data_IF_714901731729
#
_entry.id   IF_714901731729
#
_cell.length_a   1.000
_cell.length_b   1.000
_cell.length_c   1.000
_cell.angle_alpha   90.00
_cell.angle_beta   90.00
_cell.angle_gamma   90.00
#
_symmetry.space_group_name_H-M   'P 1'
#
loop_
_entity.id
_entity.type
_entity.pdbx_description
1 polymer ?
#
# COMPACT_ATOMS: atom_id res chain seq x y z
N UNK A 1 3.52 -32.06 -8.17
CA UNK A 1 4.31 -31.07 -8.86
C UNK A 1 4.12 -30.09 -7.75
N UNK A 2 5.64 -29.23 -7.24
CA UNK A 2 5.20 -27.64 -6.56
C UNK A 2 5.10 -26.92 -7.39
N UNK A 3 3.86 -26.13 -6.74
CA UNK A 3 3.25 -24.95 -7.31
C UNK A 3 4.32 -23.34 -6.43
N UNK A 4 4.79 -22.68 -7.37
CA UNK A 4 5.80 -21.70 -6.44
C UNK A 4 4.69 -20.11 -6.39
N UNK A 5 5.06 -19.72 -5.58
CA UNK A 5 3.96 -18.12 -5.66
C UNK A 5 5.62 -17.40 -5.03
N UNK A 6 5.10 -16.34 -5.73
CA UNK A 6 6.20 -15.24 -5.36
C UNK A 6 4.95 -14.10 -4.52
N UNK A 7 5.82 -13.84 -3.03
CA UNK A 7 5.39 -12.52 -2.95
C UNK A 7 5.88 -11.29 -2.55
N UNK A 8 5.40 -10.14 -3.32
CA UNK A 8 6.29 -9.19 -3.30
C UNK A 8 5.06 -7.90 -2.56
N UNK A 9 5.75 -7.09 -1.68
CA UNK A 9 5.07 -5.86 -1.00
C UNK A 9 6.29 -4.59 -1.38
N UNK A 10 4.98 -4.05 -2.28
CA UNK A 10 5.24 -2.73 -2.96
C UNK A 10 4.94 -1.19 -1.88
N UNK A 11 5.58 -0.43 -1.70
CA UNK A 11 5.33 0.57 -1.07
C UNK A 11 4.72 1.76 -2.10
N UNK A 12 3.40 1.94 -1.92
CA UNK A 12 2.60 3.32 -2.58
C UNK A 12 3.02 4.58 -1.45
N UNK A 13 2.90 4.93 -0.52
CA UNK A 13 2.59 5.98 0.04
C UNK A 13 3.63 6.00 1.61
N UNK A 14 3.82 7.10 2.06
CA UNK A 14 4.09 7.28 3.41
C UNK A 14 3.39 8.22 4.45
N UNK A 15 2.74 8.04 5.15
CA UNK A 15 2.32 8.69 6.42
C UNK A 15 3.09 8.85 7.42
N UNK A 16 3.41 10.74 7.44
CA UNK A 16 4.53 11.12 8.30
C UNK A 16 3.96 11.71 9.95
N UNK A 17 4.60 11.24 10.92
CA UNK A 17 4.56 12.12 11.93
C UNK A 17 3.32 10.95 12.46
N UNK A 18 2.81 9.70 12.26
CA UNK A 18 1.46 9.33 13.07
C UNK A 18 1.87 9.06 14.69
N UNK A 19 0.98 8.90 15.06
CA UNK A 19 1.04 8.92 16.78
C UNK A 19 1.18 7.80 17.06
N UNK A 20 2.24 6.99 17.76
CA UNK A 20 2.43 5.96 17.87
C UNK A 20 1.77 5.64 19.33
N UNK A 21 0.63 6.11 20.11
CA UNK A 21 -0.84 5.61 20.14
C UNK A 21 -1.49 5.22 19.54
N UNK A 22 -1.26 5.46 17.96
CA UNK A 22 -2.84 4.43 17.23
C UNK A 22 -2.14 3.85 16.70
N UNK A 23 -0.73 3.47 16.75
CA UNK A 23 0.30 2.54 15.75
C UNK A 23 0.37 1.49 16.87
N UNK A 24 1.11 1.48 18.09
CA UNK A 24 1.56 0.51 19.11
C UNK A 24 -0.33 0.41 19.95
N UNK A 25 -0.87 -0.44 20.01
CA UNK A 25 -2.00 -0.50 20.65
C UNK A 25 -2.02 -0.97 22.50
N UNK A 26 -2.25 0.07 23.15
CA UNK A 26 -1.78 0.47 24.36
C UNK A 26 -0.58 0.92 24.97
N UNK A 27 0.18 0.94 23.87
CA UNK A 27 1.55 2.31 23.88
C UNK A 27 1.26 3.82 24.85
N UNK A 28 1.64 4.22 25.27
CA UNK A 28 1.82 5.57 25.44
C UNK A 28 2.41 6.21 25.80
N UNK A 29 3.56 6.23 24.36
CA UNK A 29 4.52 7.18 24.39
C UNK A 29 4.47 8.63 24.07
N UNK A 30 5.07 9.45 25.39
CA UNK A 30 4.72 10.91 25.53
C UNK A 30 4.95 11.84 24.38
N UNK A 31 4.36 11.61 23.43
CA UNK A 31 3.48 12.28 22.24
C UNK A 31 4.69 11.72 21.06
N UNK A 32 5.54 10.94 21.04
CA UNK A 32 6.10 9.87 20.34
C UNK A 32 5.18 9.40 18.90
N UNK A 33 5.97 9.95 17.64
CA UNK A 33 5.36 9.93 16.18
C UNK A 33 6.35 8.89 15.14
N UNK A 34 5.58 7.74 14.10
CA UNK A 34 6.33 7.19 13.65
C UNK A 34 6.05 7.42 12.13
N UNK A 35 6.64 7.56 11.27
CA UNK A 35 6.36 7.07 10.15
C UNK A 35 5.08 5.53 9.50
N UNK A 36 4.15 6.17 8.87
CA UNK A 36 3.60 4.16 8.74
C UNK A 36 3.90 4.21 6.88
N UNK A 37 4.37 3.21 6.66
CA UNK A 37 4.69 2.76 4.96
C UNK A 37 2.73 2.57 4.82
N UNK A 38 2.47 2.80 3.75
CA UNK A 38 1.33 2.27 2.83
C UNK A 38 1.64 1.40 1.45
N UNK A 39 1.64 -0.43 1.84
CA UNK A 39 1.81 -1.03 1.16
C UNK A 39 0.64 -1.98 0.76
N UNK A 40 1.03 -2.11 -0.65
CA UNK A 40 -0.14 -3.45 -1.33
C UNK A 40 0.70 -4.84 -1.70
N UNK A 41 0.10 -5.52 -2.08
CA UNK A 41 0.82 -7.14 -1.39
C UNK A 41 0.34 -7.36 -3.29
N UNK A 42 1.40 -8.02 -3.70
CA UNK A 42 1.31 -9.09 -5.35
C UNK A 42 2.07 -10.04 -5.20
N UNK A 43 0.67 -11.38 -5.23
CA UNK A 43 1.24 -12.63 -5.05
C UNK A 43 0.77 -13.34 -6.62
N UNK A 44 1.88 -13.72 -7.16
CA UNK A 44 2.24 -13.96 -8.59
C UNK A 44 2.82 -15.71 -8.29
N UNK A 45 2.03 -16.07 -9.15
CA UNK A 45 2.06 -17.84 -9.18
C UNK A 45 1.52 -18.33 -10.68
N UNK A 46 1.62 -19.64 -10.71
CA UNK A 46 0.94 -19.87 -12.20
C UNK A 46 -0.51 -20.14 -12.70
N UNK A 47 -0.80 -19.71 -10.91
CA UNK A 47 -2.52 -19.14 -11.31
C UNK A 47 -3.10 -18.23 -11.88
N UNK A 48 -1.92 -17.22 -11.86
CA UNK A 48 -2.27 -15.80 -12.39
C UNK A 48 -1.64 -14.84 -10.79
N UNK A 49 -2.14 -13.52 -11.07
CA UNK A 49 -1.77 -12.56 -10.12
C UNK A 49 -2.50 -11.85 -9.36
N UNK A 50 -2.29 -12.16 -8.09
CA UNK A 50 -3.78 -11.30 -7.26
C UNK A 50 -2.50 -10.37 -6.34
N UNK A 51 -3.54 -9.19 -6.29
CA UNK A 51 -3.41 -7.81 -5.32
C UNK A 51 -4.21 -8.16 -4.09
N UNK A 52 -3.21 -7.81 -2.81
CA UNK A 52 -4.30 -7.77 -1.80
C UNK A 52 -4.49 -6.12 -1.54
N UNK A 53 -5.16 -5.64 -0.91
CA UNK A 53 -4.93 -4.39 -0.42
C UNK A 53 -4.53 -3.46 -1.68
N UNK A 54 -5.56 -2.75 -2.37
CA UNK A 54 -5.33 -1.83 -3.54
C UNK A 54 -5.04 -0.43 -3.11
N UNK A 55 -4.70 -0.37 -1.99
CA UNK A 55 -4.72 1.61 -2.26
C UNK A 55 -5.60 2.27 -2.09
N UNK A 56 -4.82 3.92 -2.50
CA UNK A 56 -6.29 4.49 -2.63
C UNK A 56 -6.09 5.44 -4.31
N UNK A 57 -6.63 5.98 -4.87
CA UNK A 57 -6.48 6.82 -6.04
C UNK A 57 -6.19 8.16 -5.90
N UNK A 58 -5.11 8.88 -5.89
CA UNK A 58 -5.42 10.35 -5.30
C UNK A 58 -6.00 10.98 -6.63
N UNK A 59 -6.34 10.07 -8.02
CA UNK A 59 -7.31 11.04 -8.67
C UNK A 59 -8.81 11.46 -8.44
N UNK A 60 -9.03 11.02 -8.00
CA UNK A 60 -10.36 11.32 -6.87
C UNK A 60 -9.94 12.77 -5.91
N UNK A 61 -10.86 13.29 -6.20
CA UNK A 61 -10.58 14.58 -4.95
C UNK A 61 -10.63 14.18 -3.49
N UNK A 62 -11.82 13.75 -3.26
CA UNK A 62 -12.29 13.23 -1.86
C UNK A 62 -10.82 12.51 -1.06
N UNK A 63 -10.30 11.47 -2.17
CA UNK A 63 -9.26 10.68 -1.36
C UNK A 63 -8.15 11.63 -1.54
N UNK A 64 -8.00 12.74 -2.26
CA UNK A 64 -6.89 13.61 -2.12
C UNK A 64 -7.06 14.23 -0.92
N UNK A 65 -8.46 14.48 -0.47
CA UNK A 65 -8.32 15.55 0.70
C UNK A 65 -7.92 15.08 1.92
N UNK A 66 -8.44 13.96 2.12
CA UNK A 66 -8.15 13.42 2.93
C UNK A 66 -6.46 12.55 3.06
N UNK A 67 -5.87 12.37 2.22
CA UNK A 67 -4.74 12.16 1.97
C UNK A 67 -3.72 13.43 2.41
N UNK A 68 -4.31 14.50 2.33
CA UNK A 68 -3.73 15.64 2.66
C UNK A 68 -3.38 16.07 3.98
N UNK A 69 -4.67 16.08 4.52
CA UNK A 69 -4.73 15.47 6.31
C UNK A 69 -4.27 15.12 7.17
N UNK A 70 -3.85 13.76 5.98
CA UNK A 70 -3.05 12.51 7.09
C UNK A 70 -1.58 13.08 7.03
N UNK A 71 -1.11 13.99 6.13
CA UNK A 71 0.24 14.05 5.92
C UNK A 71 1.00 12.87 5.31
N UNK A 72 0.39 12.34 3.92
CA UNK A 72 0.64 11.54 3.18
C UNK A 72 1.80 12.13 2.23
N UNK A 73 2.75 11.08 2.20
CA UNK A 73 3.90 11.80 1.03
C UNK A 73 4.15 10.84 0.01
N UNK A 74 5.00 10.87 -0.37
CA UNK A 74 5.69 10.27 -1.70
C UNK A 74 4.63 8.96 -2.29
N UNK A 75 3.52 9.72 -2.05
CA UNK A 75 2.26 9.28 -3.22
C UNK A 75 2.92 8.45 -4.33
N UNK A 76 2.62 7.21 -4.61
CA UNK A 76 2.42 6.79 -6.28
C UNK A 76 1.28 5.87 -5.97
N UNK A 77 0.87 5.81 -7.30
CA UNK A 77 -0.64 5.44 -7.89
C UNK A 77 -0.27 3.52 -7.41
N UNK A 78 -0.77 3.01 -7.41
CA UNK A 78 -1.41 1.54 -7.45
C UNK A 78 -0.64 1.13 -8.67
N UNK A 79 -1.47 1.69 -9.87
CA UNK A 79 -1.31 1.30 -11.05
C UNK A 79 0.57 1.58 -11.65
N UNK A 80 1.08 2.43 -10.89
CA UNK A 80 1.88 2.80 -11.53
C UNK A 80 3.25 1.41 -10.56
N UNK A 81 2.78 1.51 -9.21
CA UNK A 81 3.90 0.79 -8.57
C UNK A 81 3.83 -0.41 -9.29
N UNK A 82 2.81 -1.20 -9.84
CA UNK A 82 2.61 -2.82 -10.32
C UNK A 82 3.77 -2.59 -11.46
N UNK A 83 3.59 -1.31 -12.50
CA UNK A 83 4.38 -1.23 -13.71
C UNK A 83 5.50 -1.02 -13.78
N UNK A 84 6.29 -0.71 -12.33
CA UNK A 84 7.47 -0.81 -12.06
C UNK A 84 8.27 -2.43 -11.96
N UNK A 85 7.29 -3.14 -11.53
CA UNK A 85 7.69 -4.65 -11.43
C UNK A 85 7.42 -5.42 -12.87
N UNK A 86 7.18 -4.91 -13.82
CA UNK A 86 6.66 -5.45 -15.22
C UNK A 86 4.59 -5.98 -15.50
N UNK A 87 4.38 -5.52 -13.97
CA UNK A 87 2.61 -5.97 -14.37
C UNK A 87 1.71 -4.46 -14.53
N UNK A 88 0.74 -5.10 -15.72
CA UNK A 88 -0.10 -3.79 -16.15
C UNK A 88 -1.48 -4.41 -15.18
N UNK A 89 -2.59 -3.59 -14.66
CA UNK A 89 -2.91 -3.75 -13.78
C UNK A 89 -4.68 -4.66 -14.60
N UNK A 90 -4.22 -5.15 -15.64
CA UNK A 90 -4.98 -5.24 -16.47
C UNK A 90 -5.09 -6.75 -16.15
N UNK A 91 -3.05 -7.31 -15.86
CA UNK A 91 -3.00 -8.77 -15.34
C UNK A 91 -3.21 -9.04 -14.37
N UNK A 92 -3.74 -8.23 -13.61
CA UNK A 92 -4.40 -9.02 -12.27
C UNK A 92 -5.90 -9.46 -12.19
N UNK A 93 -5.80 -10.63 -11.68
CA UNK A 93 -7.01 -11.37 -12.27
C UNK A 93 -7.80 -11.75 -10.59
N UNK A 94 -7.21 -11.02 -9.69
CA UNK A 94 -8.08 -11.56 -8.30
C UNK A 94 -7.80 -10.21 -7.89
N UNK A 95 -8.10 -9.49 -7.08
CA UNK A 95 -8.34 -8.23 -6.19
C UNK A 95 -8.87 -8.62 -4.77
N UNK A 96 -8.14 -8.49 -3.67
CA UNK A 96 -8.63 -8.81 -2.40
C UNK A 96 -8.85 -7.43 -1.43
#
# INVERSE_FOLDING_TARGET
MERKYSITVLEYAVQRGFSNTFVFSGYYGNGEQTDVTYTINVIKGEAGIIVIDTGYDDSYEEHRKLAEGMNITQYRSPAKVLRKIGIEPEDVQYVI
#
